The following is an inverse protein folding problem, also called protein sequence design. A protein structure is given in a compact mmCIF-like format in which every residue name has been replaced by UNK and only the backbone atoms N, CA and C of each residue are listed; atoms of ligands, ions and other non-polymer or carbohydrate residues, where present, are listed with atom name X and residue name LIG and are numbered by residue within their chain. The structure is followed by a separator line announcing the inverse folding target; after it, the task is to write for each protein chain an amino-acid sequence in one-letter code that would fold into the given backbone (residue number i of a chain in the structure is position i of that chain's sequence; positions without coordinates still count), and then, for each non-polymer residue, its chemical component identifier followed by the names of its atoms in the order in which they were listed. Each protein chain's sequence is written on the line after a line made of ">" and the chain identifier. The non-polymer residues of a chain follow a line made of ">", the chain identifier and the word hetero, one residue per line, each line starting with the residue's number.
data_IF_673912106938
#
_entry.id   IF_673912106938
#
_cell.length_a   1.000
_cell.length_b   1.000
_cell.length_c   1.000
_cell.angle_alpha   90.00
_cell.angle_beta   90.00
_cell.angle_gamma   90.00
#
_symmetry.space_group_name_H-M   'P 1'
#
loop_
_entity.id
_entity.type
_entity.pdbx_description
1 polymer ?
#
# COMPACT_ATOMS: atom_id res chain seq x y z
N UNK A 1 2.54 -10.29 -5.99
CA UNK A 1 1.02 -9.60 -5.47
C UNK A 1 1.96 -9.63 -4.07
N UNK A 2 1.18 -8.65 -3.50
CA UNK A 2 1.20 -7.73 -2.01
C UNK A 2 0.18 -6.55 -1.96
N UNK A 3 -0.83 -7.83 -1.24
CA UNK A 3 -2.21 -6.84 -1.01
C UNK A 3 -1.88 -6.44 0.01
N UNK A 4 -2.74 -5.29 0.74
CA UNK A 4 -2.64 -4.73 1.86
C UNK A 4 -3.21 -5.89 3.29
N UNK A 5 -1.85 -5.79 4.04
CA UNK A 5 -2.45 -6.69 5.17
C UNK A 5 -3.01 -8.06 5.19
N UNK A 6 -2.87 -8.57 3.77
CA UNK A 6 -4.03 -9.82 3.45
C UNK A 6 -2.28 -10.66 2.81
N UNK A 7 -2.51 -11.85 3.03
CA UNK A 7 -2.35 -12.89 1.97
C UNK A 7 -3.09 -14.01 1.24
N UNK A 8 -3.82 -13.52 1.39
CA UNK A 8 -5.48 -14.49 1.11
C UNK A 8 -5.48 -14.57 -0.49
N UNK A 9 -5.31 -13.82 -1.01
CA UNK A 9 -5.66 -13.63 -2.77
C UNK A 9 -4.35 -14.86 -3.17
N UNK A 10 -3.02 -15.04 -2.76
CA UNK A 10 -1.46 -15.66 -2.96
C UNK A 10 -2.35 -17.09 -3.68
N UNK A 11 -3.26 -18.05 -3.31
CA UNK A 11 -3.23 -19.15 -3.32
C UNK A 11 -3.88 -19.08 -4.82
N UNK A 12 -5.05 -18.27 -5.04
CA UNK A 12 -5.20 -18.34 -6.23
C UNK A 12 -4.31 -17.25 -7.29
N UNK A 13 -3.75 -16.58 -7.38
CA UNK A 13 -2.61 -16.05 -7.84
C UNK A 13 -2.01 -16.67 -8.64
N UNK A 14 -1.26 -17.89 -7.56
CA UNK A 14 -0.64 -19.22 -8.29
C UNK A 14 -1.24 -19.92 -8.97
N UNK A 15 -2.80 -20.22 -8.64
CA UNK A 15 -3.29 -20.74 -10.01
C UNK A 15 -3.32 -20.42 -11.14
N UNK A 16 -3.48 -18.61 -11.56
CA UNK A 16 -3.83 -18.23 -12.21
C UNK A 16 -2.30 -18.27 -13.28
N UNK A 17 -1.41 -17.35 -12.46
CA UNK A 17 -0.07 -17.39 -12.83
C UNK A 17 0.79 -18.71 -13.91
N UNK A 18 0.03 -19.75 -13.03
CA UNK A 18 0.62 -21.02 -13.72
C UNK A 18 -0.18 -21.34 -15.09
N UNK A 19 -1.43 -20.88 -15.05
CA UNK A 19 -2.46 -21.21 -15.66
C UNK A 19 -1.86 -20.72 -17.06
N UNK A 20 -1.31 -18.97 -16.82
CA UNK A 20 -0.77 -18.04 -17.76
C UNK A 20 0.54 -18.46 -17.78
N UNK A 21 1.49 -19.14 -17.75
CA UNK A 21 2.83 -18.90 -17.75
C UNK A 21 3.36 -17.83 -17.24
N UNK A 22 3.28 -17.35 -16.15
CA UNK A 22 3.90 -16.33 -15.50
C UNK A 22 4.35 -16.52 -14.55
N UNK A 23 5.58 -16.20 -14.03
CA UNK A 23 6.51 -16.16 -12.42
C UNK A 23 5.73 -15.35 -11.40
N UNK A 24 5.57 -15.96 -9.94
CA UNK A 24 4.51 -14.88 -9.21
C UNK A 24 5.96 -15.39 -8.10
N UNK A 25 5.94 -14.16 -7.45
CA UNK A 25 6.52 -14.24 -5.94
C UNK A 25 5.09 -13.73 -4.90
N UNK A 26 4.78 -14.74 -4.50
CA UNK A 26 4.06 -14.57 -3.34
C UNK A 26 4.76 -13.71 -2.20
N UNK A 27 3.76 -12.38 -1.79
CA UNK A 27 4.07 -11.13 -1.18
C UNK A 27 2.84 -10.80 0.03
N UNK A 28 3.08 -9.82 0.74
CA UNK A 28 2.30 -9.29 1.42
C UNK A 28 2.85 -7.38 1.19
N UNK A 29 2.05 -6.38 1.60
CA UNK A 29 2.16 -5.18 2.03
C UNK A 29 1.60 -4.85 3.62
N UNK A 30 2.34 -4.78 4.33
CA UNK A 30 1.97 -4.85 5.50
C UNK A 30 1.85 -3.17 6.58
N UNK A 31 0.86 -2.47 6.95
CA UNK A 31 0.81 -1.81 7.54
C UNK A 31 1.62 -1.72 8.94
N UNK A 32 1.88 -0.38 9.25
CA UNK A 32 2.90 -0.75 10.54
C UNK A 32 3.33 0.92 10.77
N UNK A 33 3.63 1.00 12.00
CA UNK A 33 4.29 2.10 12.06
C UNK A 33 5.58 2.76 13.29
N UNK A 34 6.40 3.49 12.82
CA UNK A 34 7.58 3.57 13.25
C UNK A 34 7.68 5.51 13.59
N UNK A 35 7.90 5.50 14.84
CA UNK A 35 7.75 7.35 15.43
C UNK A 35 6.51 7.62 15.59
N UNK A 36 5.32 7.14 15.79
CA UNK A 36 3.95 7.37 15.57
C UNK A 36 3.46 8.03 14.27
N UNK A 37 3.94 7.67 12.98
CA UNK A 37 3.87 7.61 11.23
C UNK A 37 3.56 6.22 10.96
N UNK A 38 2.87 6.08 9.85
CA UNK A 38 2.34 5.50 8.95
C UNK A 38 2.91 4.80 8.17
N UNK A 39 3.74 3.69 7.89
CA UNK A 39 3.95 3.35 7.15
C UNK A 39 4.02 1.78 6.11
N UNK A 40 4.02 1.36 5.06
CA UNK A 40 4.00 0.29 4.35
C UNK A 40 5.02 -0.68 4.10
N UNK A 41 5.11 -1.90 4.65
CA UNK A 41 6.32 -2.99 4.55
C UNK A 41 5.79 -4.05 3.38
N UNK A 42 6.55 -3.97 2.16
CA UNK A 42 6.51 -4.80 1.54
C UNK A 42 6.97 -6.21 1.58
N UNK A 43 6.61 -7.47 1.77
CA UNK A 43 7.58 -8.71 2.36
C UNK A 43 7.22 -9.62 0.82
N UNK A 44 8.22 -9.59 0.02
CA UNK A 44 8.54 -10.38 -0.80
C UNK A 44 8.88 -11.88 -0.47
N UNK A 45 8.14 -12.78 -1.16
CA UNK A 45 8.72 -14.50 -0.85
C UNK A 45 8.36 -15.36 -0.12
N UNK A 46 7.15 -14.75 1.21
CA UNK A 46 6.85 -14.87 1.89
C UNK A 46 6.14 -16.88 2.17
N UNK A 47 6.01 -17.37 3.40
CA UNK A 47 5.38 -18.69 3.44
C UNK A 47 4.12 -18.11 3.25
N UNK A 48 3.39 -18.04 2.45
CA UNK A 48 1.95 -17.26 2.43
C UNK A 48 0.89 -18.09 3.39
N UNK A 49 0.36 -19.06 3.06
CA UNK A 49 -0.07 -20.24 4.65
C UNK A 49 0.20 -20.29 5.78
N UNK A 50 1.14 -19.45 6.12
CA UNK A 50 1.74 -18.85 7.94
C UNK A 50 0.99 -18.52 8.52
N UNK A 51 0.40 -18.77 9.95
CA UNK A 51 -1.12 -18.56 10.48
C UNK A 51 -0.94 -17.21 11.02
N UNK A 52 0.54 -16.37 11.27
CA UNK A 52 0.63 -14.68 11.09
C UNK A 52 -0.14 -13.85 10.17
N UNK A 53 0.00 -14.35 8.75
CA UNK A 53 -0.90 -13.08 7.76
C UNK A 53 -2.14 -13.36 8.26
N UNK A 54 -2.56 -14.44 8.52
CA UNK A 54 -4.42 -14.12 8.83
C UNK A 54 -4.45 -13.69 10.02
N UNK A 55 -3.43 -13.99 10.94
CA UNK A 55 -3.88 -13.01 12.00
C UNK A 55 -3.56 -11.57 12.02
N UNK A 56 -2.35 -11.25 11.27
CA UNK A 56 -2.79 -9.76 10.81
C UNK A 56 -3.56 -9.33 10.37
N UNK A 57 -3.85 -10.05 8.86
CA UNK A 57 -5.72 -9.70 8.55
C UNK A 57 -6.85 -9.32 9.33
N UNK A 58 -6.96 -10.28 10.02
CA UNK A 58 -7.93 -10.01 10.93
C UNK A 58 -8.17 -9.22 12.12
N UNK A 59 -6.84 -8.70 12.63
CA UNK A 59 -6.33 -7.89 13.71
C UNK A 59 -6.60 -7.02 12.57
N UNK A 60 -6.31 -6.20 11.39
CA UNK A 60 -6.27 -4.92 10.34
C UNK A 60 -7.72 -4.66 10.48
N UNK A 61 -8.65 -5.90 9.87
CA UNK A 61 -9.71 -5.79 9.35
C UNK A 61 -10.74 -5.38 10.12
N UNK A 62 -10.46 -6.12 11.89
CA UNK A 62 -11.45 -5.89 12.89
C UNK A 62 -11.23 -4.49 13.23
N UNK A 63 -10.04 -3.91 13.46
CA UNK A 63 -10.09 -2.47 13.76
C UNK A 63 -10.31 -1.78 12.70
N UNK A 64 -10.60 -1.75 11.21
CA UNK A 64 -11.06 -0.89 9.83
C UNK A 64 -12.82 -1.29 10.18
N UNK A 65 -12.94 -2.65 10.75
CA UNK A 65 -14.68 -2.38 10.59
C UNK A 65 -15.16 -1.62 11.84
N UNK A 66 -14.52 -1.31 13.07
CA UNK A 66 -14.82 -0.82 14.51
C UNK A 66 -14.81 0.48 14.44
N UNK A 67 -13.87 1.11 13.21
CA UNK A 67 -14.01 2.38 13.29
C UNK A 67 -14.87 3.06 12.14
N UNK A 68 -15.59 1.99 11.14
CA UNK A 68 -16.19 2.28 10.12
C UNK A 68 -17.38 3.09 10.00
N UNK A 69 -17.85 3.36 11.09
CA UNK A 69 -19.12 4.36 11.27
C UNK A 69 -18.06 5.54 11.76
N UNK A 70 -17.44 5.29 12.37
CA UNK A 70 -16.52 6.91 13.27
C UNK A 70 -16.08 7.45 12.00
N UNK A 71 -15.25 7.13 11.00
CA UNK A 71 -15.08 7.41 9.49
C UNK A 71 -16.25 7.68 9.07
N UNK A 72 -17.43 7.31 8.32
CA UNK A 72 -18.59 8.37 8.22
C UNK A 72 -19.58 8.93 8.83
N UNK A 73 -18.99 9.30 10.19
CA UNK A 73 -19.58 10.46 11.14
C UNK A 73 -18.44 11.48 10.68
N UNK A 74 -17.10 11.39 11.14
CA UNK A 74 -16.25 12.38 10.54
C UNK A 74 -16.24 12.89 9.48
N UNK A 75 -16.70 12.32 8.44
CA UNK A 75 -17.05 12.97 6.58
C UNK A 75 -18.38 13.77 6.89
N UNK A 76 -19.33 12.89 7.36
CA UNK A 76 -20.63 13.69 7.44
C UNK A 76 -20.41 15.43 8.17
N UNK A 77 -19.43 15.00 9.42
CA UNK A 77 -19.07 16.73 10.26
C UNK A 77 -18.55 17.29 8.85
N UNK A 78 -18.11 17.66 7.98
CA UNK A 78 -17.42 18.34 6.96
C UNK A 78 -18.38 18.77 6.41
N UNK A 79 -19.86 18.71 6.46
CA UNK A 79 -20.45 18.89 5.55
C UNK A 79 -21.26 18.04 4.34
N UNK A 80 -20.27 16.85 4.14
CA UNK A 80 -20.40 16.28 2.94
C UNK A 80 -22.11 15.16 3.41
N UNK A 81 -22.36 15.35 2.38
CA UNK A 81 -23.61 14.26 2.22
C UNK A 81 -23.21 12.92 2.50
N UNK A 82 -23.52 11.78 2.90
CA UNK A 82 -23.52 10.41 2.36
C UNK A 82 -24.85 9.58 2.01
N UNK A 83 -24.74 9.29 1.29
CA UNK A 83 -25.64 7.97 1.33
C UNK A 83 -24.90 6.34 1.91
N UNK A 84 -24.81 6.42 3.08
CA UNK A 84 -23.99 5.33 3.72
C UNK A 84 -24.50 3.87 3.50
N UNK A 85 -25.97 3.38 2.73
CA UNK A 85 -26.25 2.26 2.33
C UNK A 85 -25.54 2.10 0.89
N UNK A 86 -25.09 3.11 0.19
CA UNK A 86 -24.44 2.88 -0.99
C UNK A 86 -22.93 2.27 -0.84
N UNK A 87 -22.73 3.35 0.19
CA UNK A 87 -20.83 3.31 0.58
C UNK A 87 -20.91 1.33 0.88
N UNK A 88 -21.88 0.98 2.46
CA UNK A 88 -21.55 -0.19 2.67
C UNK A 88 -22.22 -1.28 1.68
N UNK A 89 -22.31 -1.17 0.23
CA UNK A 89 -23.15 -2.05 -0.87
C UNK A 89 -21.28 -2.02 -1.68
N UNK A 90 -20.56 -0.93 -1.54
CA UNK A 90 -19.05 -0.58 -2.45
C UNK A 90 -18.09 -1.80 -1.68
N UNK A 91 -18.01 -1.74 -0.18
CA UNK A 91 -17.71 -2.01 0.83
C UNK A 91 -18.02 -3.72 0.60
N UNK A 92 -19.16 -4.36 0.15
CA UNK A 92 -19.31 -5.74 0.11
C UNK A 92 -19.94 -5.95 1.81
N UNK A 93 -20.11 -5.02 2.54
CA UNK A 93 -20.34 -5.12 4.14
C UNK A 93 -19.41 -5.54 5.04
N UNK A 94 -17.74 -5.71 4.43
CA UNK A 94 -17.01 -5.61 5.09
C UNK A 94 -16.10 -4.74 6.22
N UNK A 95 -15.67 -3.53 5.65
CA UNK A 95 -14.91 -2.55 6.52
C UNK A 95 -15.01 -1.50 5.18
N UNK A 96 -15.49 -0.24 5.80
CA UNK A 96 -15.56 0.97 5.00
C UNK A 96 -14.01 1.36 4.71
N UNK A 97 -13.94 1.75 3.06
CA UNK A 97 -12.34 2.35 2.63
C UNK A 97 -13.21 3.66 2.12
N UNK A 98 -12.04 4.52 2.49
CA UNK A 98 -12.37 5.89 1.79
C UNK A 98 -12.07 6.03 0.33
N UNK A 99 -11.94 5.34 -0.63
CA UNK A 99 -12.10 5.35 -1.79
C UNK A 99 -13.60 4.98 -1.84
N UNK A 100 -14.38 4.25 -1.34
CA UNK A 100 -16.07 4.13 -1.70
C UNK A 100 -17.00 5.46 -1.20
N UNK A 101 -15.95 5.83 0.15
CA UNK A 101 -16.65 7.03 0.40
C UNK A 101 -16.63 8.33 -0.68
N UNK A 102 -15.80 8.29 -0.84
CA UNK A 102 -15.14 9.86 -1.93
C UNK A 102 -15.88 9.26 -3.23
N UNK A 103 -15.82 8.09 -3.67
CA UNK A 103 -16.63 7.74 -5.16
C UNK A 103 -18.35 8.24 -4.61
N UNK A 104 -19.10 7.52 -3.62
CA UNK A 104 -20.06 7.79 -3.12
C UNK A 104 -20.76 10.06 -3.06
N UNK A 105 -19.74 10.08 -2.71
CA UNK A 105 -19.42 12.15 -2.15
C UNK A 105 -19.58 12.66 -3.35
N UNK A 106 -18.86 11.92 -4.25
CA UNK A 106 -18.34 12.90 -5.48
C UNK A 106 -19.33 12.58 -6.59
N UNK A 107 -20.30 11.38 -6.41
CA UNK A 107 -21.31 11.12 -7.46
C UNK A 107 -22.82 11.73 -7.19
N UNK A 108 -22.65 11.68 -5.83
CA UNK A 108 -24.00 12.52 -5.27
C UNK A 108 -24.34 13.95 -5.68
N UNK A 109 -25.11 13.59 -6.27
CA UNK A 109 -25.86 15.75 -7.07
C UNK A 109 -26.11 16.29 -5.88
N UNK A 110 -26.41 15.98 -4.15
CA UNK A 110 -26.52 17.06 -3.21
C UNK A 110 -25.20 17.56 -2.90
N UNK A 111 -24.43 17.19 -2.90
CA UNK A 111 -22.97 17.36 -2.70
C UNK A 111 -22.10 18.51 -3.54
N UNK A 112 -23.09 18.81 -5.13
CA UNK A 112 -22.46 19.48 -6.18
C UNK A 112 -21.81 21.03 -6.02
N UNK A 113 -22.41 21.74 -4.80
CA UNK A 113 -21.98 23.05 -3.76
C UNK A 113 -20.88 22.71 -2.57
N UNK A 114 -20.67 21.45 -2.63
CA UNK A 114 -19.71 21.07 -0.87
C UNK A 114 -18.18 21.58 -1.39
N UNK A 115 -18.27 22.55 -1.00
CA UNK A 115 -16.73 23.43 -1.33
C UNK A 115 -15.19 22.43 -0.65
N UNK A 116 -16.02 21.03 0.43
CA UNK A 116 -14.84 20.41 0.58
C UNK A 116 -14.35 19.19 -0.50
N UNK A 117 -15.42 19.02 -1.51
CA UNK A 117 -15.40 18.04 -2.68
C UNK A 117 -14.38 19.10 -3.62
N UNK A 118 -14.65 20.37 -3.75
CA UNK A 118 -14.38 21.07 -4.98
C UNK A 118 -12.28 20.72 -5.78
N UNK A 119 -11.26 20.18 -4.47
CA UNK A 119 -10.55 19.95 -5.80
C UNK A 119 -10.36 18.79 -5.96
N UNK A 120 -11.37 17.83 -5.75
CA UNK A 120 -11.33 16.75 -5.99
C UNK A 120 -12.40 16.51 -7.35
N UNK A 121 -13.28 17.56 -8.01
CA UNK A 121 -13.98 17.40 -9.17
C UNK A 121 -12.92 18.06 -10.40
N UNK A 122 -13.92 17.66 -11.61
CA UNK A 122 -13.33 17.78 -12.47
C UNK A 122 -12.70 19.20 -13.07
N UNK A 123 -10.92 19.74 -13.04
CA UNK A 123 -10.40 20.73 -12.86
C UNK A 123 -10.03 21.72 -11.65
N UNK A 124 -10.35 20.60 -10.61
CA UNK A 124 -9.65 20.91 -9.59
C UNK A 124 -8.34 20.29 -8.87
N UNK A 125 -7.68 20.84 -8.05
CA UNK A 125 -6.12 20.94 -7.58
C UNK A 125 -6.01 19.07 -7.73
N UNK A 126 -6.85 18.23 -7.20
CA UNK A 126 -6.34 16.67 -7.18
C UNK A 126 -7.48 15.93 -7.61
N UNK A 127 -8.21 16.58 -8.86
CA UNK A 127 -8.37 15.86 -9.72
C UNK A 127 -8.07 14.77 -10.86
N UNK A 128 -6.60 14.50 -10.40
CA UNK A 128 -5.72 13.44 -11.65
C UNK A 128 -6.11 12.09 -10.88
N UNK A 129 -6.53 11.85 -9.50
CA UNK A 129 -6.74 10.95 -9.10
C UNK A 129 -8.05 10.75 -7.46
N UNK A 130 -8.98 11.24 -8.31
CA UNK A 130 -9.67 12.41 -6.88
C UNK A 130 -10.16 11.41 -5.77
N UNK A 131 -10.68 9.69 -6.02
CA UNK A 131 -10.85 9.03 -4.85
C UNK A 131 -9.40 9.02 -3.85
N UNK A 132 -8.52 8.73 -4.20
CA UNK A 132 -7.27 8.08 -3.28
C UNK A 132 -6.63 9.63 -2.74
N UNK A 133 -6.46 10.55 -3.23
CA UNK A 133 -6.58 11.89 -3.01
C UNK A 133 -7.26 12.39 -2.12
N UNK A 134 -8.97 12.35 -1.93
CA UNK A 134 -9.94 12.13 -1.25
C UNK A 134 -9.50 11.23 0.67
N UNK A 135 -9.06 9.98 -0.22
CA UNK A 135 -8.64 9.15 1.17
C UNK A 135 -7.21 9.87 1.56
N UNK A 136 -6.67 10.27 1.09
CA UNK A 136 -5.26 10.76 1.83
C UNK A 136 -5.79 12.08 2.77
N UNK A 137 -6.05 12.97 2.01
CA UNK A 137 -6.22 14.33 2.46
C UNK A 137 -7.35 14.80 3.25
N UNK A 138 -8.19 13.84 3.48
CA UNK A 138 -9.82 13.39 4.51
C UNK A 138 -9.28 12.29 5.04
N UNK A 139 -9.37 11.60 4.75
CA UNK A 139 -9.51 10.25 5.99
C UNK A 139 -7.99 10.01 6.08
N UNK A 140 -6.67 10.36 5.87
CA UNK A 140 -5.42 10.05 5.84
C UNK A 140 -5.25 10.61 7.61
N UNK A 141 -3.61 10.24 7.94
CA UNK A 141 -2.72 10.32 9.22
C UNK A 141 -2.83 12.41 8.66
N UNK A 142 -3.53 13.40 9.85
CA UNK A 142 -3.27 14.42 9.59
C UNK A 142 -4.49 14.77 8.96
N UNK A 143 -5.82 14.38 8.22
CA UNK A 143 -6.78 14.63 7.61
C UNK A 143 -7.99 14.85 8.70
N UNK A 144 -8.91 16.15 8.18
CA UNK A 144 -9.99 16.19 9.01
C UNK A 144 -11.02 14.85 9.47
N UNK A 145 -10.94 13.81 8.66
CA UNK A 145 -11.75 12.55 8.96
C UNK A 145 -11.17 11.45 9.41
N UNK A 146 -9.99 11.80 9.92
CA UNK A 146 -9.19 10.66 10.59
C UNK A 146 -9.01 10.10 11.40
N UNK A 147 -9.31 8.49 11.45
CA UNK A 147 -9.90 7.82 12.82
C UNK A 147 -8.48 7.23 12.93
N UNK A 148 -7.92 7.20 14.03
CA UNK A 148 -6.53 6.13 14.20
C UNK A 148 -6.95 5.37 14.39
N UNK A 149 -6.14 4.26 13.61
CA UNK A 149 -5.70 2.27 14.12
C UNK A 149 -4.44 2.11 14.20
N UNK A 150 -4.52 1.09 14.61
CA UNK A 150 -3.21 0.69 16.04
C UNK A 150 -2.56 -0.02 15.47
N UNK A 151 -1.50 0.04 14.15
CA UNK A 151 -0.93 -0.69 14.02
C UNK A 151 0.56 -1.51 14.84
N UNK A 152 1.04 -3.07 13.76
CA UNK A 152 2.21 -2.92 14.97
C UNK A 152 3.59 -2.56 13.94
N UNK A 153 4.53 -2.36 15.08
CA UNK A 153 5.60 -1.82 15.27
C UNK A 153 6.73 -2.41 13.80
N UNK A 154 7.42 -0.94 12.94
CA UNK A 154 8.11 -1.38 11.87
C UNK A 154 8.98 -2.21 12.03
N UNK A 155 9.58 -2.29 13.42
CA UNK A 155 10.96 -3.54 13.05
C UNK A 155 10.06 -4.47 13.50
N UNK A 156 9.00 -5.37 14.23
CA UNK A 156 8.22 -6.32 14.30
C UNK A 156 7.91 -6.78 13.30
N UNK A 157 7.37 -6.12 11.90
CA UNK A 157 6.54 -6.48 10.94
C UNK A 157 7.76 -7.04 10.38
N UNK A 158 9.53 -6.13 10.34
CA UNK A 158 10.36 -6.70 9.23
C UNK A 158 11.16 -8.16 10.03
N UNK A 159 10.88 -8.10 11.47
CA UNK A 159 11.02 -9.51 11.80
C UNK A 159 10.06 -10.60 11.40
N UNK A 160 8.91 -10.29 11.28
CA UNK A 160 7.78 -11.02 10.96
C UNK A 160 8.12 -11.34 9.72
N UNK A 161 8.15 -10.63 8.65
CA UNK A 161 8.64 -10.84 7.35
C UNK A 161 10.26 -12.16 7.32
N UNK A 162 10.54 -11.51 7.75
CA UNK A 162 12.33 -12.62 7.88
C UNK A 162 12.00 -14.14 8.50
N UNK A 163 11.21 -13.82 9.60
CA UNK A 163 10.83 -15.03 10.41
C UNK A 163 9.59 -15.96 9.71
N UNK A 164 9.22 -15.66 8.53
CA UNK A 164 8.62 -16.41 7.46
C UNK A 164 9.16 -16.38 6.08
N UNK A 165 10.57 -16.43 5.86
CA UNK A 165 10.95 -16.54 4.65
C UNK A 165 11.21 -15.03 3.93
N UNK A 166 10.75 -14.30 3.97
CA UNK A 166 10.34 -13.18 2.93
C UNK A 166 11.75 -12.31 3.27
N UNK A 167 11.37 -10.85 2.00
CA UNK A 167 12.69 -9.73 1.61
C UNK A 167 11.63 -9.04 2.19
N UNK A 168 12.21 -7.91 3.19
CA UNK A 168 11.33 -7.06 3.73
C UNK A 168 12.06 -5.89 2.95
N UNK A 169 11.45 -5.06 2.50
CA UNK A 169 11.31 -3.85 1.64
C UNK A 169 10.36 -2.66 2.00
N UNK A 170 11.56 -1.56 1.69
CA UNK A 170 9.92 -0.46 2.28
C UNK A 170 9.51 0.23 1.46
N UNK A 171 7.84 0.36 1.32
CA UNK A 171 6.88 0.81 0.18
C UNK A 171 6.83 2.28 0.02
N UNK A 172 7.18 2.68 -1.38
CA UNK A 172 6.70 3.79 -2.09
C UNK A 172 6.90 4.86 -1.35
N UNK A 173 8.31 5.04 -1.00
CA UNK A 173 8.93 5.58 0.57
C UNK A 173 8.71 7.49 -0.01
N UNK A 174 9.07 7.52 -1.15
CA UNK A 174 8.90 9.28 -1.75
C UNK A 174 7.54 9.34 -1.65
N UNK A 175 6.09 8.77 -1.20
CA UNK A 175 5.09 9.38 -0.86
C UNK A 175 5.01 9.54 0.23
N UNK A 176 5.38 8.86 1.68
CA UNK A 176 5.17 9.05 2.73
C UNK A 176 5.60 9.89 3.22
N UNK A 177 7.48 10.34 2.79
CA UNK A 177 7.91 11.05 3.31
C UNK A 177 9.33 11.61 2.45
N UNK A 178 8.88 11.68 1.19
CA UNK A 178 9.51 12.21 0.34
C UNK A 178 10.49 12.05 -0.03
N UNK A 179 11.74 13.14 0.42
CA UNK A 179 13.24 12.38 0.40
C UNK A 179 14.02 12.97 1.73
N UNK A 180 13.37 12.56 2.54
CA UNK A 180 13.80 12.46 3.90
C UNK A 180 15.09 11.38 4.48
N UNK A 181 16.23 11.85 4.52
CA UNK A 181 17.28 11.12 4.37
C UNK A 181 17.57 10.28 5.76
N UNK A 182 17.47 11.20 6.71
CA UNK A 182 17.04 10.93 8.45
C UNK A 182 16.58 9.81 8.62
N UNK A 183 15.15 9.74 7.85
CA UNK A 183 14.33 8.78 8.61
C UNK A 183 14.31 7.55 7.91
N UNK A 184 14.90 8.00 6.85
CA UNK A 184 14.91 6.85 6.12
C UNK A 184 16.18 5.79 6.25
N UNK A 185 16.98 6.20 7.14
CA UNK A 185 18.04 5.87 7.67
C UNK A 185 18.26 4.89 8.85
N UNK A 186 16.88 5.72 9.62
CA UNK A 186 16.47 5.21 11.14
C UNK A 186 15.60 3.89 10.81
N UNK A 187 14.95 3.89 9.60
CA UNK A 187 14.06 2.98 9.32
C UNK A 187 15.15 1.57 8.04
N UNK A 188 16.57 1.72 7.75
CA UNK A 188 17.30 0.86 7.42
C UNK A 188 17.65 0.21 8.27
N UNK A 189 17.90 0.90 9.66
CA UNK A 189 18.27 0.23 10.69
C UNK A 189 17.86 -0.73 11.52
N UNK A 190 16.51 -0.92 11.12
CA UNK A 190 15.32 -2.05 11.60
C UNK A 190 15.95 -3.34 10.82
N UNK A 191 16.76 -3.25 10.32
CA UNK A 191 16.68 -4.55 9.42
C UNK A 191 16.42 -4.66 7.75
N UNK A 192 15.95 -3.41 7.09
CA UNK A 192 15.02 -3.79 5.60
C UNK A 192 16.80 -4.52 5.04
N UNK A 193 15.89 -5.36 3.66
CA UNK A 193 16.66 -5.58 2.48
C UNK A 193 16.76 -4.71 1.79
N UNK A 194 15.51 -3.96 0.97
CA UNK A 194 15.50 -3.16 0.08
C UNK A 194 14.24 -2.05 0.61
N UNK A 195 14.48 -0.69 -0.54
CA UNK A 195 14.19 -0.01 -0.78
C UNK A 195 13.09 -0.09 -1.89
N UNK A 196 11.95 0.41 -1.80
CA UNK A 196 10.97 0.69 -3.56
C UNK A 196 11.70 1.48 -4.07
N UNK A 197 12.19 1.83 -4.37
CA UNK A 197 13.67 2.92 -5.56
C UNK A 197 12.43 3.67 -6.43
N UNK A 198 11.63 2.74 -7.43
CA UNK A 198 11.04 2.80 -8.20
C UNK A 198 9.58 2.44 -8.44
N UNK A 199 8.38 3.40 -8.29
CA UNK A 199 6.88 3.14 -8.41
C UNK A 199 6.35 4.42 -8.94
N UNK A 200 5.17 4.07 -8.68
CA UNK A 200 4.06 5.74 -9.72
C UNK A 200 3.90 6.80 -9.01
N UNK A 201 4.31 6.86 -7.77
CA UNK A 201 5.11 8.21 -7.00
C UNK A 201 6.02 8.55 -6.79
N UNK A 202 7.28 7.69 -7.65
CA UNK A 202 8.27 8.52 -7.69
C UNK A 202 8.90 9.06 -9.10
N UNK A 203 8.50 10.38 -9.07
CA UNK A 203 9.64 11.10 -10.00
C UNK A 203 10.93 10.74 -10.47
N UNK A 204 11.76 11.21 -11.09
CA UNK A 204 13.08 10.49 -11.50
C UNK A 204 14.50 11.05 -10.55
N UNK A 205 13.99 12.34 -9.83
CA UNK A 205 14.75 12.59 -8.91
C UNK A 205 14.57 11.71 -7.97
N UNK A 206 13.16 11.31 -7.03
CA UNK A 206 12.82 10.52 -5.96
C UNK A 206 13.21 8.97 -6.20
N UNK A 207 13.25 8.87 -7.70
CA UNK A 207 13.87 7.34 -7.37
C UNK A 207 15.48 7.38 -7.80
N UNK A 208 16.10 8.13 -8.08
CA UNK A 208 17.22 8.28 -7.94
C UNK A 208 18.00 8.68 -6.40
N UNK A 209 17.25 9.23 -5.67
CA UNK A 209 17.49 9.44 -4.30
C UNK A 209 17.42 7.96 -3.37
N UNK A 210 16.63 7.09 -4.13
CA UNK A 210 15.93 6.12 -2.98
C UNK A 210 16.98 4.65 -3.70
N UNK A 211 17.44 4.88 -4.86
CA UNK A 211 18.05 4.07 -5.34
C UNK A 211 20.01 4.00 -5.03
N UNK A 212 20.06 5.78 -4.71
CA UNK A 212 21.31 6.00 -4.17
C UNK A 212 21.18 5.39 -2.70
N UNK A 213 20.41 5.92 -2.07
CA UNK A 213 20.65 5.39 -0.32
C UNK A 213 20.55 3.72 -0.48
N UNK A 214 19.74 2.91 -1.38
CA UNK A 214 20.06 1.63 -1.14
C UNK A 214 21.03 0.97 -1.80
N UNK A 215 21.98 1.30 -3.02
CA UNK A 215 23.09 1.07 -2.64
C UNK A 215 24.72 1.67 -2.08
N UNK A 216 24.20 2.73 -1.47
CA UNK A 216 25.41 3.26 -0.40
C UNK A 216 25.44 2.44 0.97
N UNK A 217 24.03 1.58 1.36
CA UNK A 217 23.57 1.03 1.93
C UNK A 217 23.59 -0.97 1.55
N UNK A 218 24.14 -1.14 0.51
CA UNK A 218 24.22 -2.60 0.30
C UNK A 218 22.78 -3.16 0.04
N UNK A 219 21.81 -2.21 0.27
CA UNK A 219 20.12 -2.73 -0.43
C UNK A 219 20.05 -2.76 -1.64
N UNK A 220 18.84 -3.97 -1.54
CA UNK A 220 18.01 -3.86 -2.82
C UNK A 220 17.45 -2.54 -3.52
N UNK A 221 17.13 -1.84 -4.39
CA UNK A 221 16.65 -0.92 -5.47
C UNK A 221 15.21 -1.79 -5.68
N UNK A 222 13.85 -1.89 -5.43
CA UNK A 222 13.04 -2.54 -6.03
C UNK A 222 11.81 -1.70 -6.73
N UNK A 223 11.30 -1.97 -7.64
CA UNK A 223 10.46 -1.58 -8.44
C UNK A 223 8.62 -2.15 -8.47
N UNK A 224 7.81 -1.24 -8.34
CA UNK A 224 6.41 -2.26 -8.13
C UNK A 224 5.85 -0.76 -8.84
N UNK A 225 4.51 -1.02 -9.29
CA UNK A 225 3.44 -0.26 -9.44
C UNK A 225 2.49 0.32 -8.76
N UNK A 226 2.32 -0.14 -7.50
CA UNK A 226 0.91 0.16 -6.52
C UNK A 226 0.21 0.07 -6.53
N UNK A 227 -0.26 -0.89 -8.03
CA UNK A 227 -1.68 -1.00 -9.08
C UNK A 227 -2.37 -1.58 -8.09
N UNK A 228 -3.83 -0.86 -7.92
CA UNK A 228 -4.88 -1.46 -7.19
C UNK A 228 -6.12 -1.17 -8.27
N UNK A 229 -6.31 -1.99 -9.79
CA UNK A 229 -7.34 -2.18 -10.44
C UNK A 229 -8.29 -0.75 -10.37
N UNK A 230 -9.53 -0.69 -10.24
CA UNK A 230 -10.25 0.41 -10.45
C UNK A 230 -10.24 1.30 -10.00
N UNK A 231 -9.67 1.48 -8.58
CA UNK A 231 -9.24 2.43 -7.00
C UNK A 231 -8.26 3.29 -8.02
N UNK A 232 -7.04 2.88 -8.64
CA UNK A 232 -6.14 3.47 -9.00
C UNK A 232 -6.20 3.53 -10.83
N UNK A 233 -7.16 3.95 -11.28
CA UNK A 233 -7.52 3.70 -13.00
C UNK A 233 -6.16 4.20 -13.49
N UNK A 234 -5.64 5.11 -13.19
CA UNK A 234 -4.47 5.74 -13.81
C UNK A 234 -3.18 5.00 -13.40
N UNK A 235 -2.93 3.90 -12.78
CA UNK A 235 -1.89 2.97 -12.69
C UNK A 235 -2.31 1.91 -13.38
N UNK A 236 -0.88 1.79 -14.30
CA UNK A 236 -0.54 0.64 -15.30
C UNK A 236 0.11 -0.44 -15.07
N UNK A 237 -0.03 -1.70 -14.77
CA UNK A 237 1.28 -2.71 -14.37
C UNK A 237 2.17 -2.67 -15.55
N UNK A 238 3.50 -2.54 -15.20
CA UNK A 238 4.51 -2.74 -16.10
C UNK A 238 4.80 -1.08 -16.74
N UNK A 239 4.47 -0.09 -16.43
CA UNK A 239 4.43 1.19 -16.96
C UNK A 239 5.90 2.01 -16.40
N UNK A 240 6.24 1.17 -14.99
CA UNK A 240 7.42 1.96 -14.54
C UNK A 240 8.83 1.55 -14.55
N UNK A 241 8.74 2.53 -15.16
CA UNK A 241 10.61 1.99 -15.67
C UNK A 241 11.98 2.08 -14.81
N UNK A 242 11.99 0.62 -14.94
CA UNK A 242 13.65 0.26 -14.57
C UNK A 242 14.59 0.31 -15.65
N UNK A 243 15.92 0.72 -16.23
CA UNK A 243 16.41 0.76 -17.17
C UNK A 243 16.64 -1.41 -17.35
N UNK A 244 16.86 -1.67 -16.25
CA UNK A 244 16.84 -3.58 -16.54
C UNK A 244 15.91 -4.01 -15.37
N UNK A 245 14.68 -4.26 -15.60
CA UNK A 245 14.21 -4.70 -14.85
C UNK A 245 14.26 -6.31 -14.33
N UNK A 246 14.85 -6.67 -15.60
CA UNK A 246 15.40 -8.48 -15.28
C UNK A 246 16.38 -8.64 -14.60
N UNK A 247 17.20 -7.96 -14.27
CA UNK A 247 18.46 -7.59 -13.19
C UNK A 247 18.21 -7.51 -12.23
N UNK A 248 16.64 -6.31 -11.54
CA UNK A 248 15.79 -6.54 -10.12
C UNK A 248 15.45 -7.97 -10.27
N UNK A 249 14.83 -8.28 -11.10
CA UNK A 249 14.06 -9.53 -10.78
C UNK A 249 15.03 -10.71 -10.31
N UNK A 250 15.59 -11.09 -10.65
CA UNK A 250 17.19 -12.14 -10.70
C UNK A 250 17.71 -11.65 -8.90
N UNK A 251 17.94 -10.51 -8.68
CA UNK A 251 18.18 -10.33 -7.81
C UNK A 251 17.50 -10.46 -6.65
N UNK A 252 16.18 -10.36 -6.81
CA UNK A 252 14.70 -10.41 -5.72
C UNK A 252 15.08 -12.12 -5.51
N UNK A 253 14.70 -12.88 -6.57
CA UNK A 253 14.92 -14.35 -6.16
C UNK A 253 16.05 -14.74 -6.13
N UNK A 254 17.26 -14.38 -6.12
CA UNK A 254 18.41 -14.86 -5.20
C UNK A 254 18.12 -14.20 -3.55
N UNK A 255 17.89 -13.24 -3.39
CA UNK A 255 17.64 -12.53 -2.39
C UNK A 255 16.55 -13.49 -1.25
N UNK A 256 15.48 -13.97 -2.04
CA UNK A 256 14.02 -14.62 -1.04
C UNK A 256 14.86 -16.09 -1.03
N UNK A 257 15.32 -16.86 -1.96
CA UNK A 257 16.02 -17.91 -1.94
C UNK A 257 17.32 -18.09 -0.82
N UNK A 258 17.99 -16.83 -0.66
CA UNK A 258 18.88 -16.59 0.99
C UNK A 258 18.37 -17.01 1.92
N UNK A 259 17.27 -16.51 1.71
CA UNK A 259 15.62 -16.41 2.79
C UNK A 259 14.83 -17.30 3.28
N UNK A 260 15.03 -18.69 2.62
CA UNK A 260 14.07 -19.80 2.14
C UNK A 260 13.14 -19.33 2.34
N UNK A 261 12.77 -18.28 1.22
CA UNK A 261 11.13 -17.85 0.77
C UNK A 261 10.78 -18.57 -0.66
N UNK A 262 9.80 -18.21 -0.70
CA UNK A 262 8.91 -18.59 -2.16
C UNK A 262 8.91 -18.21 -3.17
N UNK A 263 9.43 -18.71 -4.29
CA UNK A 263 8.84 -18.16 -5.96
C UNK A 263 8.41 -19.18 -6.78
N UNK A 264 7.03 -18.83 -7.28
CA UNK A 264 6.72 -19.33 -8.00
C UNK A 264 7.57 -19.28 -9.37
N UNK A 265 7.88 -20.63 -10.27
CA UNK A 265 8.47 -20.37 -11.77
C UNK A 265 7.41 -21.06 -12.40
N UNK A 266 6.99 -20.55 -13.59
CA UNK A 266 6.24 -21.30 -14.52
C UNK A 266 7.49 -22.02 -15.43
#
# INVERSE_FOLDING_TARGET
>A
VTDHDSARAIPEARREAARLGLNLVPGIEISCQYEGKNFHLLGYGIHAGDPVFAAIEKDVYGQRRSISEKILDAVEALGIVLDRPAVWKLCSGDAVASVHIARVALEDPRNADCPVLAPYRPGGARSDAPYVNFGWDICGQGGPAFVPMTFMDFAQAVAIIHDHGGVAVLAHPGANMKQNRPLTEKLIATGLDGLEAYCSYHDEGTSAFYRRIADEHGLMATLGSDYHGRAKPHIRLGTYGHPDPQALWVRLCQKIKQQHGEVYVS
#
